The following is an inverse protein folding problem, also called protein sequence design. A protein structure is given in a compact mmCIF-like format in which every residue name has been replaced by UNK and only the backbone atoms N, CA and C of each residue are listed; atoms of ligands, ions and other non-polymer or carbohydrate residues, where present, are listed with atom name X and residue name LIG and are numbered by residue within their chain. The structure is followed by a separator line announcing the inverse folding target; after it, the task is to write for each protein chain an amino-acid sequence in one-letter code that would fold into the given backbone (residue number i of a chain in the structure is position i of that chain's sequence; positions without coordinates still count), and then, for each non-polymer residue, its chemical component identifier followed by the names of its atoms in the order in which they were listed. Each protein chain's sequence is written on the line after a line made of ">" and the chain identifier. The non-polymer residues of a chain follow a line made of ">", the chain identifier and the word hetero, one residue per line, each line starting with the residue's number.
data_IF_899416813233
#
_entry.id   IF_899416813233
#
_cell.length_a   1.000
_cell.length_b   1.000
_cell.length_c   1.000
_cell.angle_alpha   90.00
_cell.angle_beta   90.00
_cell.angle_gamma   90.00
#
_symmetry.space_group_name_H-M   'P 1'
#
loop_
_entity.id
_entity.type
_entity.pdbx_description
1 polymer ?
#
# COMPACT_ATOMS: atom_id res chain seq x y z
N UNK A 1 1.28 -8.08 -18.95
CA UNK A 1 1.73 -9.81 -18.68
C UNK A 1 1.86 -9.84 -17.36
N UNK A 2 1.27 -10.58 -16.50
CA UNK A 2 1.58 -11.31 -15.11
C UNK A 2 2.55 -11.48 -14.49
N UNK A 3 3.42 -11.35 -13.57
CA UNK A 3 4.71 -11.73 -13.10
C UNK A 3 4.73 -12.03 -11.47
N UNK A 4 5.27 -12.97 -11.41
CA UNK A 4 5.55 -13.72 -10.09
C UNK A 4 6.77 -12.35 -9.52
N UNK A 5 6.28 -12.90 -8.04
CA UNK A 5 7.53 -11.97 -7.16
C UNK A 5 8.14 -12.95 -7.05
N UNK A 6 9.60 -12.90 -7.16
CA UNK A 6 10.98 -13.67 -6.70
C UNK A 6 11.29 -13.64 -4.95
N UNK A 7 10.91 -12.62 -4.70
CA UNK A 7 11.81 -12.35 -3.26
C UNK A 7 10.92 -12.15 -2.06
N UNK A 8 11.20 -12.49 -0.96
CA UNK A 8 10.19 -12.33 0.54
C UNK A 8 10.19 -11.10 0.93
N UNK A 9 8.88 -11.09 1.28
CA UNK A 9 8.13 -9.46 1.63
C UNK A 9 8.04 -9.53 3.30
N UNK A 10 9.34 -8.44 4.19
CA UNK A 10 9.00 -8.53 4.99
C UNK A 10 8.20 -8.59 5.89
N UNK A 11 7.55 -7.22 5.37
CA UNK A 11 6.06 -7.39 6.34
C UNK A 11 4.99 -8.29 6.38
N UNK A 12 4.69 -8.98 5.20
CA UNK A 12 4.29 -10.38 5.00
C UNK A 12 3.79 -11.39 5.77
N UNK A 13 5.20 -11.81 6.51
CA UNK A 13 6.16 -12.85 7.60
C UNK A 13 5.00 -12.06 9.16
N UNK A 14 4.39 -11.58 9.16
CA UNK A 14 3.71 -11.09 10.27
C UNK A 14 2.08 -12.02 10.40
N UNK A 15 2.12 -12.39 9.35
CA UNK A 15 0.44 -13.03 8.83
C UNK A 15 0.69 -14.50 9.64
N UNK A 16 -0.08 -15.35 10.03
CA UNK A 16 -0.24 -16.36 10.62
C UNK A 16 0.74 -17.83 9.37
N UNK A 17 0.04 -17.52 8.11
CA UNK A 17 0.27 -17.95 7.08
C UNK A 17 0.90 -17.08 5.82
N UNK A 18 2.23 -17.17 5.34
CA UNK A 18 3.13 -16.31 4.27
C UNK A 18 1.98 -17.46 2.72
N UNK A 19 1.70 -16.09 1.99
CA UNK A 19 0.95 -16.69 0.61
C UNK A 19 2.24 -17.45 -0.11
N UNK A 20 1.80 -18.60 -0.80
CA UNK A 20 2.74 -19.25 -1.59
C UNK A 20 3.14 -18.42 -2.51
N UNK A 21 2.21 -17.98 -3.80
CA UNK A 21 2.90 -17.20 -4.54
C UNK A 21 1.89 -15.85 -5.08
N UNK A 22 2.66 -14.90 -5.13
CA UNK A 22 2.47 -13.40 -5.61
C UNK A 22 2.27 -12.99 -6.72
N UNK A 23 1.62 -12.90 -7.65
CA UNK A 23 1.50 -12.29 -9.04
C UNK A 23 1.04 -11.07 -8.77
N UNK A 24 1.97 -10.07 -9.55
CA UNK A 24 1.46 -8.58 -9.79
C UNK A 24 1.38 -8.32 -10.99
N UNK A 25 1.25 -6.53 -11.39
CA UNK A 25 1.55 -6.04 -12.61
C UNK A 25 2.22 -4.56 -12.17
N UNK A 26 3.36 -4.07 -12.98
CA UNK A 26 3.31 -2.75 -12.68
C UNK A 26 4.68 -2.69 -11.74
N UNK A 27 5.23 -1.74 -11.26
CA UNK A 27 6.95 -1.47 -10.86
C UNK A 27 7.17 -1.72 -8.98
N UNK A 28 7.89 -2.97 -9.06
CA UNK A 28 8.54 -3.44 -7.85
C UNK A 28 8.71 -2.67 -7.10
N UNK A 29 9.41 -1.12 -7.26
CA UNK A 29 10.24 -0.38 -6.46
C UNK A 29 9.12 0.40 -5.48
N UNK A 30 8.18 0.24 -5.80
CA UNK A 30 7.09 0.59 -4.73
C UNK A 30 6.97 0.26 -3.23
N UNK A 31 7.58 -1.35 -3.35
CA UNK A 31 7.13 -1.92 -2.31
C UNK A 31 8.72 -1.73 -1.42
N UNK A 32 9.71 -1.02 -1.72
CA UNK A 32 10.55 -0.37 -1.29
C UNK A 32 10.49 1.06 -0.38
N UNK A 33 9.73 1.39 -0.90
CA UNK A 33 8.98 2.68 -0.05
C UNK A 33 8.19 2.75 1.08
N UNK A 34 8.37 3.66 1.91
CA UNK A 34 7.47 3.57 3.20
C UNK A 34 6.19 3.01 3.08
N UNK A 35 5.58 2.42 3.48
CA UNK A 35 4.17 1.30 3.43
C UNK A 35 3.30 2.25 4.73
N UNK A 36 2.18 2.83 4.04
CA UNK A 36 1.24 3.41 5.03
C UNK A 36 0.11 3.00 4.32
N UNK A 37 -0.87 2.32 5.38
CA UNK A 37 -2.06 1.82 4.99
C UNK A 37 -3.38 2.96 5.28
N UNK A 38 -3.87 3.42 4.37
CA UNK A 38 -5.00 4.20 4.41
C UNK A 38 -6.48 3.41 4.31
N UNK A 39 -7.36 3.36 5.19
CA UNK A 39 -8.41 2.76 5.57
C UNK A 39 -9.22 3.71 6.46
N UNK A 40 -11.14 3.41 5.97
CA UNK A 40 -12.03 3.83 6.16
C UNK A 40 -13.29 3.50 5.68
N UNK A 41 -14.47 4.12 6.11
CA UNK A 41 -15.98 3.50 5.60
C UNK A 41 -15.66 4.22 4.51
N UNK A 42 -16.83 3.34 3.34
CA UNK A 42 -16.93 3.18 2.05
C UNK A 42 -18.08 4.43 1.91
N UNK A 43 -18.93 5.24 2.73
CA UNK A 43 -19.42 6.39 2.70
C UNK A 43 -18.59 7.57 3.63
N UNK A 44 -17.74 8.46 3.25
CA UNK A 44 -16.92 8.96 4.14
C UNK A 44 -18.17 10.61 3.86
N UNK A 45 -17.91 11.48 5.17
CA UNK A 45 -18.09 12.29 4.81
C UNK A 45 -17.64 13.90 4.16
N UNK A 46 -17.99 14.75 4.00
CA UNK A 46 -17.03 15.45 2.87
C UNK A 46 -16.09 16.21 3.67
N UNK A 47 -15.98 16.57 5.13
CA UNK A 47 -14.74 16.83 6.32
C UNK A 47 -13.73 15.33 5.97
N UNK A 48 -14.49 13.95 6.19
CA UNK A 48 -13.22 12.95 6.31
C UNK A 48 -12.64 12.42 4.77
N UNK A 49 -13.54 13.35 3.49
CA UNK A 49 -12.86 12.51 2.20
C UNK A 49 -11.97 13.98 1.84
N UNK A 50 -11.82 14.81 2.30
CA UNK A 50 -10.47 16.36 2.22
C UNK A 50 -9.48 16.02 2.82
N UNK A 51 -9.77 15.84 4.30
CA UNK A 51 -8.42 15.29 5.32
C UNK A 51 -7.71 14.38 4.57
N UNK A 52 -8.69 13.46 4.43
CA UNK A 52 -8.09 11.76 3.60
C UNK A 52 -7.27 12.26 2.64
N UNK A 53 -7.92 13.13 1.81
CA UNK A 53 -7.24 13.57 0.58
C UNK A 53 -6.07 14.28 0.54
N UNK A 54 -6.09 15.47 1.93
CA UNK A 54 -4.87 16.10 2.10
C UNK A 54 -3.39 15.21 2.70
N UNK A 55 -4.13 13.94 3.88
CA UNK A 55 -2.82 12.95 4.23
C UNK A 55 -2.16 12.23 3.18
N UNK A 56 -3.04 11.86 2.59
CA UNK A 56 -2.53 10.92 1.10
C UNK A 56 -1.68 11.88 0.41
N UNK A 57 -1.77 13.30 0.07
CA UNK A 57 -0.68 13.93 -1.14
C UNK A 57 0.09 14.77 -0.19
N UNK A 58 -0.10 14.84 1.00
CA UNK A 58 1.19 15.63 2.08
C UNK A 58 1.81 14.87 2.68
N UNK A 59 1.47 13.66 3.35
CA UNK A 59 2.21 13.28 4.03
C UNK A 59 3.46 12.20 2.98
N UNK A 60 2.28 11.17 2.64
CA UNK A 60 2.61 10.09 1.62
C UNK A 60 3.52 10.52 0.70
N UNK A 61 3.18 11.32 -0.73
CA UNK A 61 4.11 11.92 -1.98
C UNK A 61 4.66 13.04 -1.51
N UNK A 62 4.79 13.87 -0.59
CA UNK A 62 5.74 14.76 -0.84
C UNK A 62 6.88 14.89 0.15
N UNK A 63 7.19 13.29 0.61
CA UNK A 63 8.51 13.11 0.88
C UNK A 63 9.80 13.63 0.40
N UNK A 64 10.43 14.55 0.95
CA UNK A 64 11.50 15.47 0.41
C UNK A 64 12.61 14.42 1.20
#
# INVERSE_FOLDING_TARGET
>A
MIKTIDFRISELLSMKKYPNEIFYIGNCELLKKRKISIIGTRKPNSYTKEFTHKLASNVIYNNK
#
